data_IF_340926077269
#
_entry.id   IF_340926077269
#
_cell.length_a   1.000
_cell.length_b   1.000
_cell.length_c   1.000
_cell.angle_alpha   90.00
_cell.angle_beta   90.00
_cell.angle_gamma   90.00
#
_symmetry.space_group_name_H-M   'P 1'
#
loop_
_entity.id
_entity.type
_entity.pdbx_description
1 polymer ?
#
# COMPACT_ATOMS: atom_id res chain seq x y z
N UNK A 1 -6.33 21.24 10.18
CA UNK A 1 -6.20 22.59 9.36
C UNK A 1 -7.32 22.67 8.24
N UNK A 2 -7.35 21.71 7.43
CA UNK A 2 -7.73 22.20 5.92
C UNK A 2 -9.67 21.97 6.32
N UNK A 3 -10.06 21.17 7.09
CA UNK A 3 -11.49 21.22 7.24
C UNK A 3 -12.07 22.73 8.53
N UNK A 4 -10.57 23.26 8.96
CA UNK A 4 -11.35 24.47 10.02
C UNK A 4 -10.93 25.00 8.80
N UNK A 5 -10.44 25.24 7.78
CA UNK A 5 -10.78 26.36 6.45
C UNK A 5 -12.19 26.03 5.68
N UNK A 6 -12.57 25.21 5.36
CA UNK A 6 -13.83 24.70 5.04
C UNK A 6 -14.61 25.47 5.79
N UNK A 7 -14.81 25.07 7.08
CA UNK A 7 -15.49 25.48 8.39
C UNK A 7 -15.87 27.61 7.82
N UNK A 8 -14.39 28.18 8.27
CA UNK A 8 -14.70 29.47 8.85
C UNK A 8 -14.24 30.25 7.27
N UNK A 9 -14.03 29.46 6.20
CA UNK A 9 -14.20 30.56 4.62
C UNK A 9 -14.78 29.60 3.75
N UNK A 10 -15.67 28.51 4.01
CA UNK A 10 -16.24 28.13 3.17
C UNK A 10 -15.43 27.37 1.66
N UNK A 11 -13.95 27.47 2.11
CA UNK A 11 -12.95 26.72 0.94
C UNK A 11 -13.83 25.71 0.93
N UNK A 12 -13.61 24.86 -0.96
CA UNK A 12 -13.84 23.80 -1.26
C UNK A 12 -13.41 22.86 -1.13
N UNK A 13 -12.77 22.33 0.01
CA UNK A 13 -11.94 20.92 0.14
C UNK A 13 -12.51 19.40 0.62
N UNK A 14 -11.87 18.68 0.24
CA UNK A 14 -12.37 17.38 0.23
C UNK A 14 -10.61 16.85 1.08
N UNK A 15 -11.42 15.76 2.03
CA UNK A 15 -9.92 15.05 2.43
C UNK A 15 -10.00 14.08 2.05
N UNK A 16 -9.22 13.15 1.20
CA UNK A 16 -8.57 11.88 0.93
C UNK A 16 -7.66 11.24 1.83
N UNK A 17 -8.03 9.71 2.26
CA UNK A 17 -7.64 9.08 2.94
C UNK A 17 -6.88 7.95 2.79
N UNK A 18 -5.84 8.18 1.67
CA UNK A 18 -5.56 6.39 1.13
C UNK A 18 -5.35 5.56 1.82
N UNK A 19 -5.44 4.71 2.17
CA UNK A 19 -4.54 3.19 3.02
C UNK A 19 -3.61 2.97 2.10
N UNK A 20 -2.41 2.22 2.81
CA UNK A 20 -1.73 1.56 2.56
C UNK A 20 -1.47 1.55 0.85
N UNK A 21 -1.06 2.38 0.05
CA UNK A 21 -1.06 2.23 -1.60
C UNK A 21 0.25 1.52 -1.64
N UNK A 22 0.57 1.26 -2.82
CA UNK A 22 1.08 -0.08 -3.60
C UNK A 22 1.12 0.20 -4.82
N UNK A 23 2.29 -0.38 -5.86
CA UNK A 23 2.36 -0.45 -7.20
C UNK A 23 4.13 -0.08 -7.07
N UNK A 24 4.37 0.04 -8.54
CA UNK A 24 5.12 0.32 -9.74
C UNK A 24 5.92 1.69 -8.61
N UNK A 25 7.39 1.90 -9.13
CA UNK A 25 8.10 3.01 -8.00
C UNK A 25 8.14 3.66 -6.79
N UNK A 26 7.33 2.70 -6.06
CA UNK A 26 7.15 2.93 -4.70
C UNK A 26 8.76 2.89 -3.81
N UNK A 27 8.79 3.62 -2.58
CA UNK A 27 10.38 3.63 -1.86
C UNK A 27 10.09 2.51 -1.86
N UNK A 28 11.29 1.38 -1.67
CA UNK A 28 11.93 0.27 -0.96
C UNK A 28 11.54 0.91 0.70
N UNK A 29 11.02 1.99 1.37
CA UNK A 29 10.86 2.35 2.54
C UNK A 29 9.58 1.21 2.77
N UNK A 30 8.63 0.89 2.36
CA UNK A 30 7.64 0.36 1.99
C UNK A 30 7.51 -1.19 1.62
N UNK A 31 6.80 -2.36 3.15
CA UNK A 31 7.27 -3.19 3.30
C UNK A 31 7.20 -4.40 1.61
N UNK A 32 6.57 -3.80 0.95
CA UNK A 32 6.49 -4.56 -0.41
C UNK A 32 7.06 -4.46 -1.75
N UNK A 33 7.44 -2.96 -1.57
CA UNK A 33 8.90 -3.02 -2.60
C UNK A 33 10.31 -3.43 -1.72
N UNK A 34 10.33 -3.58 -0.65
CA UNK A 34 11.55 -4.28 -0.03
C UNK A 34 11.90 -5.69 -0.26
N UNK A 35 10.35 -6.89 -0.19
CA UNK A 35 10.47 -7.81 -0.06
C UNK A 35 10.33 -8.24 -1.52
N UNK A 36 9.94 -7.26 -2.92
CA UNK A 36 9.76 -8.00 -4.41
C UNK A 36 11.77 -7.56 -4.42
N UNK A 37 11.98 -6.23 -4.05
CA UNK A 37 13.50 -5.89 -3.94
C UNK A 37 14.80 -7.12 -3.72
N UNK A 38 14.37 -7.58 -2.47
CA UNK A 38 15.39 -8.77 -1.96
C UNK A 38 15.02 -9.73 -2.65
N UNK A 39 13.52 -10.19 -3.00
CA UNK A 39 13.94 -11.29 -3.94
C UNK A 39 14.44 -11.40 -5.47
N UNK A 40 13.90 -10.66 -5.99
CA UNK A 40 14.86 -9.82 -7.37
C UNK A 40 16.25 -9.69 -7.73
N UNK A 41 16.88 -9.64 -6.10
CA UNK A 41 18.08 -9.64 -6.11
C UNK A 41 18.57 -11.20 -5.57
N UNK A 42 17.59 -12.29 -5.93
CA UNK A 42 18.19 -13.24 -5.34
C UNK A 42 18.58 -13.98 -3.89
N UNK A 43 17.99 -12.90 -3.12
CA UNK A 43 18.01 -13.26 -1.52
C UNK A 43 16.83 -14.25 -1.18
N UNK A 44 17.56 -15.64 -0.55
CA UNK A 44 16.37 -16.76 0.30
C UNK A 44 16.46 -16.15 1.38
N UNK A 45 16.84 -15.60 1.99
CA UNK A 45 16.43 -15.29 3.28
C UNK A 45 16.23 -13.41 2.82
N UNK A 46 15.02 -13.33 3.47
CA UNK A 46 14.10 -11.79 3.48
C UNK A 46 14.20 -11.18 4.52
N UNK A 47 14.86 -10.01 4.86
CA UNK A 47 14.92 -9.18 6.34
C UNK A 47 14.05 -8.58 6.65
N UNK A 48 12.84 -8.47 7.19
CA UNK A 48 11.59 -7.99 7.79
C UNK A 48 11.89 -7.57 8.93
N UNK A 49 10.79 -6.78 9.91
CA UNK A 49 10.55 -6.77 10.88
C UNK A 49 9.38 -7.50 11.16
N UNK A 50 8.36 -6.74 12.22
CA UNK A 50 6.75 -7.92 12.65
C UNK A 50 6.27 -7.71 11.21
N UNK A 51 5.90 -9.77 11.03
CA UNK A 51 5.63 -9.81 10.13
C UNK A 51 3.92 -10.27 10.25
N UNK A 52 2.90 -10.05 11.56
CA UNK A 52 1.88 -10.06 11.86
C UNK A 52 1.23 -9.36 11.90
N UNK A 53 1.31 -7.84 12.02
CA UNK A 53 0.14 -6.71 11.58
C UNK A 53 -0.52 -7.00 10.06
N UNK A 54 -1.74 -6.29 10.33
CA UNK A 54 -2.12 -6.61 9.27
C UNK A 54 -2.50 -5.44 8.13
N UNK A 55 -2.54 -5.38 7.01
CA UNK A 55 -2.60 -3.91 6.38
C UNK A 55 -3.59 -4.24 5.68
N UNK A 56 -4.44 -3.23 5.31
CA UNK A 56 -4.95 -2.24 4.03
C UNK A 56 -4.66 -2.05 2.73
N UNK A 57 -3.76 -2.97 1.93
CA UNK A 57 -3.33 -2.61 0.76
C UNK A 57 -4.30 -2.48 -0.51
N UNK A 58 -3.43 -1.28 -1.21
CA UNK A 58 -4.23 -0.54 -2.40
C UNK A 58 -3.45 -0.20 -3.25
N UNK A 59 -3.94 -1.23 -4.67
CA UNK A 59 -3.51 -0.82 -6.08
C UNK A 59 -2.94 0.95 -6.51
N UNK A 60 -2.02 1.04 -6.62
CA UNK A 60 -1.71 2.54 -7.05
C UNK A 60 -2.92 3.73 -8.01
N UNK A 61 -3.50 2.42 -8.97
CA UNK A 61 -4.51 2.77 -9.99
C UNK A 61 -5.93 3.21 -9.35
N UNK A 62 -5.92 2.23 -8.50
CA UNK A 62 -7.61 2.65 -7.61
C UNK A 62 -7.71 3.93 -7.34
N UNK A 63 -6.53 4.34 -6.20
CA UNK A 63 -6.20 4.99 -5.80
C UNK A 63 -6.16 6.60 -6.39
N UNK A 64 -5.26 6.58 -7.45
CA UNK A 64 -5.65 8.02 -8.44
C UNK A 64 -6.99 7.31 -9.04
N UNK A 65 -7.41 6.87 -9.29
CA UNK A 65 -8.77 6.48 -9.82
C UNK A 65 -9.65 7.53 -8.80
N UNK A 66 -9.61 6.90 -7.30
CA UNK A 66 -10.27 7.64 -6.32
C UNK A 66 -10.37 9.21 -6.29
N UNK A 67 -8.84 9.67 -6.69
CA UNK A 67 -8.46 11.27 -6.11
C UNK A 67 -9.34 11.82 -7.54
N UNK A 68 -9.55 11.11 -9.04
CA UNK A 68 -10.10 12.08 -10.54
C UNK A 68 -11.47 11.78 -9.96
N UNK A 69 -12.33 11.07 -9.33
CA UNK A 69 -13.72 10.65 -9.28
C UNK A 69 -13.69 12.24 -8.23
N UNK A 70 -12.97 12.24 -6.90
CA UNK A 70 -13.20 13.07 -6.29
C UNK A 70 -13.16 14.76 -6.95
N UNK A 71 -12.24 14.69 -7.41
CA UNK A 71 -12.05 16.10 -8.20
C UNK A 71 -13.43 16.66 -9.31
N UNK A 72 -13.86 15.75 -9.88
CA UNK A 72 -15.41 15.79 -10.63
C UNK A 72 -16.16 16.08 -9.67
N UNK A 73 -16.42 15.76 -8.35
CA UNK A 73 -17.34 15.93 -7.84
C UNK A 73 -17.81 16.90 -6.72
N UNK A 74 -18.87 17.57 -7.07
CA UNK A 74 -18.92 18.86 -5.82
C UNK A 74 -19.69 18.05 -4.53
N UNK A 75 -20.33 17.18 -4.82
CA UNK A 75 -21.13 16.84 -3.31
C UNK A 75 -20.10 16.16 -2.67
N UNK A 76 -18.83 16.30 -2.46
CA UNK A 76 -18.02 15.92 -1.64
C UNK A 76 -17.19 16.75 -0.73
N UNK A 77 -17.25 17.86 -1.07
CA UNK A 77 -16.72 19.30 -0.43
C UNK A 77 -17.46 19.24 1.14
N UNK A 78 -16.08 19.64 1.84
CA UNK A 78 -16.58 19.51 3.36
C UNK A 78 -16.28 18.14 3.65
N UNK A 79 -16.16 17.09 2.94
CA UNK A 79 -16.37 15.48 3.69
C UNK A 79 -14.67 15.00 3.43
N UNK A 80 -14.50 13.86 4.61
CA UNK A 80 -13.44 13.20 4.67
C UNK A 80 -14.13 11.93 4.35
N UNK A 81 -13.06 11.20 3.33
CA UNK A 81 -12.87 9.98 2.50
C UNK A 81 -12.46 8.96 2.81
N UNK A 82 -12.27 7.78 3.20
CA UNK A 82 -11.02 6.62 3.07
C UNK A 82 -11.03 6.33 1.99
N UNK A 83 -10.29 6.00 1.14
CA UNK A 83 -9.86 4.65 -0.13
C UNK A 83 -9.17 3.96 0.21
N UNK A 84 -9.96 3.16 0.65
CA UNK A 84 -8.86 1.42 0.91
C UNK A 84 -10.01 0.12 0.50
N UNK A 85 -9.38 -0.69 0.20
CA UNK A 85 -9.53 -2.41 -0.47
C UNK A 85 -11.23 -2.88 0.34
N UNK A 86 -11.24 -2.20 2.22
CA UNK A 86 -12.05 -3.05 3.10
C UNK A 86 -11.32 -4.62 2.51
N UNK A 87 -10.24 -5.28 2.67
CA UNK A 87 -9.95 -6.23 2.80
C UNK A 87 -8.37 -6.04 3.43
N UNK A 88 -8.27 -6.83 4.32
CA UNK A 88 -6.90 -6.79 5.27
C UNK A 88 -6.13 -8.22 5.22
N UNK A 89 -4.69 -8.27 5.42
CA UNK A 89 -4.11 -9.18 4.76
C UNK A 89 -2.58 -9.08 6.04
N UNK A 90 -2.01 -10.03 6.54
CA UNK A 90 -1.44 -9.93 7.32
C UNK A 90 0.62 -9.72 6.07
N UNK A 91 1.27 -8.90 7.17
CA UNK A 91 2.84 -8.94 5.92
C UNK A 91 3.42 -10.00 5.17
N UNK A 92 3.62 -10.86 6.78
CA UNK A 92 3.57 -12.92 6.67
C UNK A 92 3.05 -13.28 5.68
N UNK A 93 2.02 -13.17 5.48
CA UNK A 93 1.09 -13.63 3.92
C UNK A 93 0.99 -12.84 2.61
N UNK A 94 1.46 -11.68 3.00
CA UNK A 94 1.85 -10.73 1.80
C UNK A 94 3.31 -11.25 1.15
N UNK A 95 4.35 -11.46 2.21
CA UNK A 95 5.60 -12.25 1.39
C UNK A 95 5.79 -13.05 0.82
N UNK A 96 4.44 -14.47 1.55
CA UNK A 96 3.98 -15.51 1.09
C UNK A 96 3.45 -15.76 -0.52
N UNK A 97 2.62 -14.95 -0.75
CA UNK A 97 2.68 -14.56 -1.87
C UNK A 97 3.40 -13.80 -3.45
N UNK A 98 3.83 -12.77 -2.76
CA UNK A 98 4.72 -12.42 -3.31
C UNK A 98 6.31 -13.21 -3.65
N UNK A 99 6.28 -14.20 -3.19
CA UNK A 99 7.64 -15.58 -3.19
C UNK A 99 6.67 -16.35 -3.83
N UNK A 100 6.15 -16.59 -3.90
CA UNK A 100 4.86 -17.45 -5.07
C UNK A 100 5.10 -16.82 -6.65
N UNK A 101 4.67 -15.76 -6.22
CA UNK A 101 4.23 -14.88 -7.61
C UNK A 101 6.00 -14.91 -8.50
N UNK A 102 6.87 -14.77 -7.92
CA UNK A 102 8.43 -14.37 -8.22
C UNK A 102 8.97 -15.86 -8.35
N UNK A 103 8.12 -16.96 -8.10
CA UNK A 103 8.85 -18.26 -7.92
C UNK A 103 9.81 -18.57 -7.42
N UNK A 104 10.10 -17.61 -6.33
CA UNK A 104 10.98 -18.20 -5.18
C UNK A 104 10.76 -18.38 -4.02
N UNK A 105 11.43 -19.56 -3.21
CA UNK A 105 11.18 -19.83 -2.05
C UNK A 105 12.12 -19.15 -1.24
N UNK A 106 11.49 -18.47 0.16
CA UNK A 106 12.00 -17.73 0.63
C UNK A 106 11.93 -18.12 2.11
N UNK A 107 12.78 -17.30 3.05
CA UNK A 107 12.73 -17.87 4.72
C UNK A 107 12.87 -16.19 5.21
N UNK A 108 12.11 -15.84 6.04
CA UNK A 108 11.78 -14.80 6.10
C UNK A 108 12.77 -14.33 7.82
N UNK A 109 13.54 -14.01 7.99
CA UNK A 109 14.26 -13.63 9.00
C UNK A 109 14.10 -12.09 9.95
N UNK A 110 14.01 -12.31 11.10
CA UNK A 110 13.47 -11.28 11.20
C UNK A 110 14.40 -10.40 12.14
N UNK A 111 14.11 -8.77 11.89
CA UNK A 111 15.50 -7.55 11.77
C UNK A 111 14.88 -7.21 12.61
N UNK A 112 15.61 -6.86 13.98
CA UNK A 112 15.28 -5.70 15.17
C UNK A 112 15.66 -4.84 14.94
N UNK A 113 16.39 -3.99 13.63
CA UNK A 113 16.59 -2.71 13.05
C UNK A 113 15.11 -2.44 12.06
N UNK A 114 14.39 -3.35 11.94
CA UNK A 114 13.00 -2.78 11.29
C UNK A 114 11.92 -2.41 12.27
N UNK A 115 11.98 -3.15 13.01
CA UNK A 115 10.58 -3.06 14.21
C UNK A 115 10.36 -1.34 14.48
N UNK A 116 9.19 -1.00 14.44
CA UNK A 116 9.03 0.13 14.64
C UNK A 116 8.49 0.06 16.26
N UNK A 117 9.11 1.29 16.95
CA UNK A 117 8.83 1.45 18.31
C UNK A 117 7.73 1.05 19.05
N UNK A 118 6.97 0.23 19.75
CA UNK A 118 6.12 -0.39 20.67
C UNK A 118 4.64 0.44 20.38
N UNK A 119 5.16 1.62 20.73
CA UNK A 119 3.90 2.82 21.22
C UNK A 119 3.74 2.96 19.39
N UNK A 120 4.17 3.25 18.54
CA UNK A 120 4.13 3.31 17.42
C UNK A 120 3.63 1.96 16.45
N UNK A 121 3.50 1.11 16.61
CA UNK A 121 2.92 0.03 15.68
C UNK A 121 1.76 0.02 15.45
N UNK A 122 1.18 0.45 14.40
CA UNK A 122 -0.36 -0.36 14.36
C UNK A 122 -0.55 -1.97 14.02
N UNK A 123 -1.00 -2.69 14.92
CA UNK A 123 -1.22 -4.29 14.94
C UNK A 123 -2.27 -4.31 13.41
N UNK A 124 -3.13 -3.27 13.35
CA UNK A 124 -4.63 -3.65 12.39
C UNK A 124 -4.90 -2.61 12.22
N UNK A 125 -4.65 -2.09 10.15
CA UNK A 125 -5.26 -1.05 9.66
C UNK A 125 -5.89 -1.49 8.46
N UNK A 126 -7.41 -1.73 8.40
CA UNK A 126 -8.01 -1.67 7.94
C UNK A 126 -9.30 -1.10 7.85
N UNK A 127 -9.87 -0.62 6.28
CA UNK A 127 -10.56 0.47 6.18
C UNK A 127 -11.97 0.18 5.83
N UNK A 128 -12.77 1.02 6.23
CA UNK A 128 -14.15 1.27 5.77
C UNK A 128 -14.30 2.19 4.62
N UNK A 129 -14.25 1.69 3.53
CA UNK A 129 -14.71 2.36 2.13
C UNK A 129 -16.05 2.36 1.49
N UNK A 130 -17.09 2.13 2.23
CA UNK A 130 -18.37 2.45 2.37
C UNK A 130 -18.45 3.83 2.02
N UNK A 131 -18.28 4.75 2.63
CA UNK A 131 -18.28 6.46 1.98
C UNK A 131 -18.26 6.72 0.48
N UNK A 132 -16.77 6.43 0.44
CA UNK A 132 -16.34 6.17 -1.06
C UNK A 132 -17.01 5.79 -2.37
N UNK A 133 -17.48 4.59 -1.77
CA UNK A 133 -18.59 3.96 -3.00
C UNK A 133 -19.89 4.92 -2.93
N UNK A 134 -20.75 5.22 -1.69
CA UNK A 134 -21.69 6.00 -1.67
C UNK A 134 -21.74 7.31 -2.50
N UNK A 135 -20.74 8.10 -2.02
CA UNK A 135 -21.06 9.66 -2.72
C UNK A 135 -19.64 9.45 -4.14
N UNK A 136 -18.84 8.72 -4.45
CA UNK A 136 -17.86 9.07 -5.66
C UNK A 136 -18.65 7.43 -6.68
N UNK A 137 -19.67 6.83 -5.95
CA UNK A 137 -19.18 5.40 -7.00
C UNK A 137 -18.10 4.56 -6.81
N UNK A 138 -17.64 4.93 -6.08
CA UNK A 138 -15.76 4.40 -5.78
C UNK A 138 -15.52 2.83 -5.29
N UNK A 139 -15.41 2.19 -6.70
CA UNK A 139 -15.06 0.62 -5.68
C UNK A 139 -13.66 0.44 -6.39
N UNK A 140 -12.61 -0.69 -5.81
CA UNK A 140 -11.45 -0.43 -6.33
C UNK A 140 -11.56 -1.75 -7.12
N UNK A 141 -10.69 -1.53 -8.33
CA UNK A 141 -10.69 -3.08 -9.23
C UNK A 141 -9.87 -3.90 -9.14
N UNK A 142 -8.84 -3.71 -7.88
CA UNK A 142 -8.13 -5.15 -7.54
C UNK A 142 -8.26 -5.48 -5.55
N UNK A 143 -9.62 -5.64 -5.89
CA UNK A 143 -10.39 -5.84 -4.74
C UNK A 143 -9.70 -7.33 -4.20
N UNK A 144 -9.73 -7.35 -2.85
CA UNK A 144 -9.43 -8.69 -2.23
C UNK A 144 -8.36 -9.51 -2.73
N UNK A 145 -8.40 -10.96 -2.15
CA UNK A 145 -7.33 -11.68 -2.58
C UNK A 145 -6.70 -11.31 -4.16
N UNK A 146 -7.41 -11.43 -5.21
CA UNK A 146 -7.07 -12.40 -6.13
C UNK A 146 -6.73 -10.92 -6.65
N UNK A 147 -7.31 -9.46 -6.46
CA UNK A 147 -6.91 -8.51 -6.76
C UNK A 147 -5.80 -8.05 -6.06
N UNK A 148 -5.11 -8.05 -5.06
CA UNK A 148 -4.14 -8.02 -4.52
C UNK A 148 -3.17 -8.72 -5.14
N UNK A 149 -3.35 -9.96 -5.41
CA UNK A 149 -2.34 -10.76 -6.48
C UNK A 149 -1.69 -10.55 -7.63
N UNK A 150 -3.19 -9.58 -8.14
CA UNK A 150 -2.72 -8.97 -9.56
C UNK A 150 -1.99 -7.97 -9.16
N UNK A 151 -2.29 -7.27 -8.66
CA UNK A 151 -1.45 -5.83 -8.23
C UNK A 151 -0.18 -5.95 -7.67
N UNK A 152 -0.11 -7.16 -7.03
CA UNK A 152 1.47 -7.23 -6.51
C UNK A 152 2.41 -8.27 -7.75
N UNK A 153 1.73 -8.96 -8.52
CA UNK A 153 2.12 -9.33 -10.01
C UNK A 153 2.83 -8.33 -10.99
N UNK A 154 2.12 -7.15 -11.33
CA UNK A 154 2.26 -5.81 -11.22
C UNK A 154 3.22 -4.92 -11.20
N UNK A 155 3.59 -4.90 -10.15
CA UNK A 155 4.55 -4.80 -9.35
C UNK A 155 5.35 -5.12 -9.24
N UNK A 156 6.08 -6.63 -9.06
CA UNK A 156 7.02 -7.17 -9.17
C UNK A 156 7.37 -7.32 -10.25
N UNK A 157 6.50 -7.32 -11.33
CA UNK A 157 7.02 -7.46 -12.78
C UNK A 157 7.75 -5.72 -13.02
N UNK A 158 7.48 -4.73 -12.76
CA UNK A 158 7.97 -3.70 -12.68
C UNK A 158 9.07 -3.58 -12.04
N UNK A 159 9.32 -3.61 -10.63
CA UNK A 159 10.58 -4.30 -10.24
C UNK A 159 11.77 -5.18 -10.52
N UNK A 160 11.15 -6.08 -11.29
CA UNK A 160 12.41 -7.14 -12.11
C UNK A 160 12.65 -6.82 -13.68
N UNK A 161 12.45 -5.90 -13.32
CA UNK A 161 13.08 -5.07 -14.79
C UNK A 161 14.57 -4.83 -14.38
N UNK A 162 15.82 -4.80 -14.78
CA UNK A 162 17.33 -4.72 -14.42
C UNK A 162 17.11 -2.97 -14.15
N UNK A 163 17.02 -2.13 -15.23
CA UNK A 163 17.07 -0.60 -15.26
C UNK A 163 15.82 -0.30 -14.45
N UNK A 164 15.47 -0.82 -13.58
CA UNK A 164 14.23 -0.14 -12.58
C UNK A 164 14.69 -0.77 -11.37
N UNK A 165 15.49 -1.33 -11.08
CA UNK A 165 16.11 -2.40 -9.80
C UNK A 165 17.05 -1.68 -9.55
N UNK A 166 17.79 -1.53 -10.98
CA UNK A 166 19.46 -0.61 -10.40
C UNK A 166 19.12 0.87 -9.85
N UNK A 167 18.01 1.38 -9.54
CA UNK A 167 17.69 2.82 -8.70
C UNK A 167 17.44 2.25 -7.19
N UNK A 168 17.10 1.35 -7.20
CA UNK A 168 16.61 0.94 -5.92
C UNK A 168 18.24 0.00 -5.07
N UNK A 169 18.53 0.38 -4.49
CA UNK A 169 19.57 0.23 -2.93
C UNK A 169 19.18 -1.53 -2.13
N UNK A 170 18.67 -2.36 -2.53
CA UNK A 170 18.30 -3.37 -1.89
C UNK A 170 19.37 -3.85 -0.74
N UNK A 171 19.99 -3.82 -0.78
CA UNK A 171 21.02 -4.11 0.66
C UNK A 171 21.09 -2.99 1.41
N UNK A 172 20.59 -1.74 1.33
CA UNK A 172 20.25 -0.80 2.66
C UNK A 172 18.89 -0.75 2.75
N UNK A 173 19.09 -0.76 4.14
CA UNK A 173 18.05 -0.83 4.74
C UNK A 173 17.41 1.28 4.84
N UNK A 174 16.36 1.73 4.14
CA UNK A 174 16.39 2.84 3.64
C UNK A 174 15.29 3.66 5.26
N UNK A 175 16.28 4.38 6.04
CA UNK A 175 15.55 5.46 7.10
C UNK A 175 14.67 6.12 6.06
#
# INVERSE_FOLDING_TARGET
LAMSFHCSFETPVVILRPFNTYGPRQSTRAVIPTIICQIANGQKFINLGSIEPTRDFNFITDIVNGFLLTMKSETCIGEVINLGNNFEISIGETAKIISNIMGMEIEILTDEQRFRPKNSEVERLWADNSKAKRMLGWEPKYSGLEGLKLGLSKTAEWFSNESNLDIYKSKLYNI
#
